data_IF_032510127279
#
_entry.id   IF_032510127279
#
_cell.length_a   1.000
_cell.length_b   1.000
_cell.length_c   1.000
_cell.angle_alpha   90.00
_cell.angle_beta   90.00
_cell.angle_gamma   90.00
#
_symmetry.space_group_name_H-M   'P 1'
#
loop_
_entity.id
_entity.type
_entity.pdbx_description
1 polymer ?
#
# COMPACT_ATOMS: atom_id res chain seq x y z
N UNK A 1 22.49 18.33 5.35
CA UNK A 1 20.78 17.98 4.43
C UNK A 1 20.29 18.99 5.67
N UNK A 2 19.43 19.48 5.29
CA UNK A 2 18.24 20.60 5.87
C UNK A 2 17.47 20.20 7.28
N UNK A 3 16.88 19.70 8.08
CA UNK A 3 15.93 19.18 9.17
C UNK A 3 14.70 19.33 7.85
N UNK A 4 14.55 20.44 7.28
CA UNK A 4 12.84 20.66 6.68
C UNK A 4 12.95 19.95 5.73
N UNK A 5 14.36 19.95 4.50
CA UNK A 5 14.31 18.40 3.80
C UNK A 5 14.01 17.14 4.62
N UNK A 6 14.83 16.73 5.26
CA UNK A 6 14.54 15.16 6.29
C UNK A 6 12.96 15.03 6.39
N UNK A 7 12.34 16.36 7.17
CA UNK A 7 11.11 16.21 7.16
C UNK A 7 10.00 16.30 5.80
N UNK A 8 10.56 16.60 4.75
CA UNK A 8 9.69 16.52 3.91
C UNK A 8 9.88 15.21 3.19
N UNK A 9 11.41 14.63 2.90
CA UNK A 9 11.23 13.28 2.88
C UNK A 9 11.01 11.86 3.62
N UNK A 10 10.32 12.04 5.00
CA UNK A 10 9.77 11.21 5.79
C UNK A 10 8.53 11.71 5.52
N UNK A 11 8.11 12.84 5.06
CA UNK A 11 6.26 12.86 4.70
C UNK A 11 5.93 12.28 2.92
N UNK A 12 6.54 12.20 2.34
CA UNK A 12 6.77 11.28 1.04
C UNK A 12 6.69 9.78 1.44
N UNK A 13 7.71 9.39 2.59
CA UNK A 13 7.65 8.28 2.53
C UNK A 13 6.21 7.67 3.67
N UNK A 14 5.62 7.98 4.37
CA UNK A 14 4.52 8.22 4.81
C UNK A 14 3.35 8.39 3.85
N UNK A 15 3.54 8.96 2.70
CA UNK A 15 2.45 9.57 1.69
C UNK A 15 1.22 10.43 2.09
N UNK A 16 2.16 11.42 2.96
CA UNK A 16 1.44 12.85 3.02
C UNK A 16 2.23 13.88 1.95
N UNK A 17 1.33 13.28 0.87
CA UNK A 17 1.45 14.33 0.04
C UNK A 17 1.37 16.16 0.03
N UNK A 18 0.39 16.32 0.37
CA UNK A 18 -0.04 17.89 0.75
C UNK A 18 1.07 18.67 1.41
N UNK A 19 1.63 17.87 2.68
CA UNK A 19 2.52 18.68 3.87
C UNK A 19 3.82 18.36 2.82
N UNK A 20 4.66 17.01 2.37
CA UNK A 20 5.52 17.32 1.83
C UNK A 20 5.40 17.99 0.69
N UNK A 21 4.55 18.64 -0.11
CA UNK A 21 4.73 18.99 -1.30
C UNK A 21 5.59 21.08 -0.73
N UNK A 22 4.55 21.12 0.34
CA UNK A 22 4.52 22.63 0.73
C UNK A 22 5.83 22.59 1.14
N UNK A 23 6.51 21.48 2.03
CA UNK A 23 8.01 21.59 2.69
C UNK A 23 9.05 21.97 1.20
N UNK A 24 8.61 20.96 0.27
CA UNK A 24 9.43 21.08 -1.04
C UNK A 24 9.29 22.86 -1.90
N UNK A 25 7.94 23.19 -1.57
CA UNK A 25 7.67 24.50 -2.19
C UNK A 25 8.77 25.41 -1.83
N UNK A 26 8.81 24.97 0.01
CA UNK A 26 9.74 26.40 0.64
C UNK A 26 11.29 25.65 0.46
N UNK A 27 11.66 24.49 0.25
CA UNK A 27 13.23 24.54 0.02
C UNK A 27 13.17 24.74 -0.93
N UNK A 28 12.37 24.43 -2.40
CA UNK A 28 12.72 25.33 -3.45
C UNK A 28 12.92 26.71 -4.01
N UNK A 29 11.84 27.26 -3.00
CA UNK A 29 12.42 28.48 -3.35
C UNK A 29 13.22 29.63 -2.87
N UNK A 30 14.06 28.72 -2.03
CA UNK A 30 14.82 29.70 -1.64
C UNK A 30 16.26 29.10 -1.95
N UNK A 31 17.19 29.74 -3.85
CA UNK A 31 18.14 29.34 -4.20
C UNK A 31 19.18 29.10 -3.04
N UNK A 32 20.03 28.72 -4.02
CA UNK A 32 21.41 28.12 -2.97
C UNK A 32 22.47 29.36 -3.29
N UNK A 33 22.87 30.19 -2.38
CA UNK A 33 23.94 31.04 -2.46
C UNK A 33 25.46 30.68 -3.05
N UNK A 34 25.53 29.11 -3.28
CA UNK A 34 26.74 28.95 -4.06
C UNK A 34 26.34 27.76 -5.00
N UNK A 35 26.40 27.50 -6.19
CA UNK A 35 25.94 26.37 -7.14
C UNK A 35 27.34 25.39 -7.25
N UNK A 36 27.13 24.02 -5.78
CA UNK A 36 28.13 23.07 -6.16
C UNK A 36 27.40 21.76 -6.33
N UNK A 37 28.53 21.00 -6.55
CA UNK A 37 27.64 19.42 -6.74
C UNK A 37 26.96 18.77 -6.05
N UNK A 38 27.17 18.81 -4.67
CA UNK A 38 26.37 18.34 -3.07
C UNK A 38 24.86 19.54 -3.40
N UNK A 39 25.02 20.40 -3.79
CA UNK A 39 23.76 21.31 -3.84
C UNK A 39 22.83 20.74 -4.94
N UNK A 40 23.55 20.76 -5.91
CA UNK A 40 22.50 19.92 -7.29
C UNK A 40 22.11 18.55 -6.94
N UNK A 41 22.75 17.92 -6.20
CA UNK A 41 22.12 16.52 -6.02
C UNK A 41 20.92 16.72 -4.91
N UNK A 42 21.37 17.72 -3.70
CA UNK A 42 20.34 18.00 -3.00
C UNK A 42 18.89 18.15 -4.16
N UNK A 43 19.37 19.23 -5.17
CA UNK A 43 18.17 19.74 -5.87
C UNK A 43 17.70 18.70 -6.17
N UNK A 44 17.92 18.29 -6.86
CA UNK A 44 17.45 17.09 -7.77
C UNK A 44 16.64 16.03 -6.87
N UNK A 45 16.98 15.82 -5.60
CA UNK A 45 16.00 14.72 -4.96
C UNK A 45 15.13 15.49 -4.04
N UNK A 46 14.89 16.94 -3.95
CA UNK A 46 13.93 17.67 -3.89
C UNK A 46 12.68 17.89 -4.98
N UNK A 47 13.16 17.99 -5.94
CA UNK A 47 12.05 17.75 -6.70
C UNK A 47 11.65 16.34 -7.44
N UNK A 48 12.72 15.32 -7.04
CA UNK A 48 12.06 13.97 -7.54
C UNK A 48 10.71 13.88 -6.17
N UNK A 49 11.25 14.23 -4.94
CA UNK A 49 10.23 13.87 -4.22
C UNK A 49 9.14 15.01 -4.50
N UNK A 50 9.01 16.59 -4.64
CA UNK A 50 8.07 17.15 -5.11
C UNK A 50 7.31 16.26 -6.48
N UNK A 51 7.55 15.86 -7.30
CA UNK A 51 7.20 15.24 -8.81
C UNK A 51 6.64 14.31 -8.06
N UNK A 52 7.01 13.32 -7.50
CA UNK A 52 6.02 12.57 -6.98
C UNK A 52 4.65 13.04 -5.47
N UNK A 53 4.27 14.02 -5.30
CA UNK A 53 3.83 14.84 -4.40
C UNK A 53 2.75 15.52 -5.81
N UNK A 54 2.97 15.97 -6.71
CA UNK A 54 2.30 16.48 -7.63
C UNK A 54 1.74 15.70 -8.30
N UNK A 55 2.00 14.90 -8.74
CA UNK A 55 1.55 13.66 -8.98
C UNK A 55 -0.06 13.05 -8.65
N UNK A 56 0.38 12.80 -7.11
CA UNK A 56 -0.42 11.76 -6.19
C UNK A 56 -2.04 13.17 -6.38
N UNK A 57 -1.74 14.62 -6.36
CA UNK A 57 -2.06 15.75 -5.92
C UNK A 57 -3.02 16.42 -7.27
N UNK A 58 -2.62 15.46 -8.44
CA UNK A 58 -3.33 16.08 -9.63
C UNK A 58 -2.65 17.26 -10.51
N UNK A 59 -1.60 17.79 -9.60
CA UNK A 59 -1.05 18.89 -10.14
C UNK A 59 0.22 18.70 -11.10
N UNK A 60 -0.69 18.12 -12.44
CA UNK A 60 0.42 17.58 -13.80
C UNK A 60 1.10 18.53 -14.29
N UNK A 61 0.50 19.96 -14.67
CA UNK A 61 1.92 20.94 -15.31
C UNK A 61 2.93 21.35 -14.47
N UNK A 62 2.70 21.82 -13.41
CA UNK A 62 3.82 21.68 -12.09
C UNK A 62 4.90 20.28 -12.20
N UNK A 63 4.29 19.26 -12.08
CA UNK A 63 4.73 18.03 -11.94
C UNK A 63 5.60 17.84 -13.48
N UNK A 64 4.99 17.97 -14.60
CA UNK A 64 5.84 17.99 -15.51
C UNK A 64 7.21 19.04 -15.65
N UNK A 65 7.07 20.54 -15.54
CA UNK A 65 8.13 21.33 -15.61
C UNK A 65 9.37 20.80 -14.31
N UNK A 66 8.83 20.23 -13.54
CA UNK A 66 9.43 19.88 -12.34
C UNK A 66 10.37 18.28 -12.91
N UNK A 67 9.91 17.05 -13.69
CA UNK A 67 10.45 16.18 -14.61
C UNK A 67 11.11 16.63 -15.66
N UNK A 68 10.51 17.63 -16.75
CA UNK A 68 11.94 17.94 -17.54
C UNK A 68 13.41 18.52 -16.98
N UNK A 69 12.97 19.51 -15.74
CA UNK A 69 13.98 19.79 -14.71
C UNK A 69 14.92 19.08 -14.15
N UNK A 70 14.47 17.63 -13.72
CA UNK A 70 14.82 16.65 -12.99
C UNK A 70 16.31 15.92 -13.99
N UNK A 71 15.24 15.42 -15.91
CA UNK A 71 15.93 14.79 -16.55
C UNK A 71 16.69 15.44 -16.75
N UNK A 72 16.53 17.02 -17.18
CA UNK A 72 17.94 17.64 -17.59
C UNK A 72 19.16 17.88 -16.74
N UNK A 73 18.95 17.67 -15.33
CA UNK A 73 19.95 17.78 -14.31
C UNK A 73 20.97 16.36 -14.28
N UNK A 74 19.87 15.41 -14.45
CA UNK A 74 20.36 14.25 -14.21
C UNK A 74 21.34 13.37 -15.46
N UNK A 75 20.66 14.20 -16.79
CA UNK A 75 21.62 14.13 -18.11
C UNK A 75 23.59 15.03 -17.75
N UNK A 76 22.75 16.42 -17.07
CA UNK A 76 24.26 16.67 -17.30
C UNK A 76 25.11 15.99 -16.29
N UNK A 77 25.27 15.53 -15.16
CA UNK A 77 25.98 14.97 -13.68
C UNK A 77 26.76 13.38 -14.26
N UNK A 78 26.09 13.05 -15.32
CA UNK A 78 26.81 11.78 -16.08
C UNK A 78 26.56 10.33 -15.28
N UNK A 79 25.83 10.49 -14.12
CA UNK A 79 25.80 9.10 -13.43
C UNK A 79 25.12 8.48 -13.88
N UNK A 80 25.61 7.18 -13.20
CA UNK A 80 24.42 5.86 -13.70
C UNK A 80 23.13 6.28 -12.74
N UNK A 81 21.78 6.30 -12.76
CA UNK A 81 20.74 7.01 -12.10
C UNK A 81 19.53 6.52 -12.87
N UNK A 82 19.86 5.05 -13.49
CA UNK A 82 18.35 4.75 -14.16
C UNK A 82 17.01 4.48 -13.27
N UNK A 83 17.42 4.18 -11.71
CA UNK A 83 15.90 4.48 -11.52
C UNK A 83 15.26 5.66 -11.34
N UNK A 84 15.96 6.67 -10.96
CA UNK A 84 15.60 8.52 -10.92
C UNK A 84 15.32 8.50 -12.33
N UNK A 85 16.09 7.98 -13.20
CA UNK A 85 15.39 9.00 -14.46
C UNK A 85 14.15 7.84 -15.04
N UNK A 86 14.46 6.78 -14.83
CA UNK A 86 12.69 5.81 -15.40
C UNK A 86 11.44 6.37 -14.47
N UNK A 87 11.50 6.48 -13.12
CA UNK A 87 10.46 7.05 -12.21
C UNK A 87 10.32 8.65 -12.93
N UNK A 88 11.05 9.15 -13.38
CA UNK A 88 10.57 10.74 -13.84
C UNK A 88 10.20 10.70 -15.01
N UNK A 89 10.81 9.96 -15.90
CA UNK A 89 10.04 9.56 -17.38
C UNK A 89 8.46 9.35 -17.28
N UNK A 90 8.19 8.09 -16.34
CA UNK A 90 6.96 7.94 -15.93
C UNK A 90 6.17 8.93 -15.32
N UNK A 91 6.79 9.52 -14.73
CA UNK A 91 5.26 10.92 -14.34
C UNK A 91 5.22 11.60 -14.84
N UNK A 92 6.48 11.80 -16.18
CA UNK A 92 6.05 12.75 -17.64
C UNK A 92 5.15 12.27 -18.02
N UNK A 93 5.11 10.77 -18.60
CA UNK A 93 4.35 9.82 -19.21
C UNK A 93 2.84 10.32 -18.72
N UNK A 94 3.09 10.15 -17.83
CA UNK A 94 1.34 10.00 -17.00
C UNK A 94 1.33 11.27 -16.68
N UNK A 95 1.61 12.55 -16.92
CA UNK A 95 1.29 13.67 -16.74
C UNK A 95 0.72 14.27 -17.94
N UNK A 96 1.26 13.91 -18.80
CA UNK A 96 0.99 14.62 -20.36
C UNK A 96 -0.15 13.53 -20.68
N UNK A 97 -0.58 12.49 -20.87
CA UNK A 97 -1.57 11.57 -20.38
C UNK A 97 -2.70 12.34 -19.92
N UNK A 98 -2.49 12.56 -18.89
CA UNK A 98 -3.89 13.22 -17.75
C UNK A 98 -3.96 14.71 -18.45
N UNK A 99 -3.45 15.43 -19.12
CA UNK A 99 -3.54 16.50 -19.89
C UNK A 99 -3.72 16.40 -21.19
N UNK A 100 -3.68 15.03 -22.09
CA UNK A 100 -4.09 14.85 -23.24
C UNK A 100 -3.20 15.54 -24.45
N UNK A 101 -1.90 15.37 -23.73
CA UNK A 101 -0.75 15.67 -24.89
C UNK A 101 -0.12 14.84 -25.06
N UNK A 102 -0.61 13.70 -26.10
CA UNK A 102 -0.57 12.52 -26.60
C UNK A 102 0.81 12.16 -27.46
N UNK A 103 0.95 13.44 -28.46
CA UNK A 103 1.96 13.73 -29.26
C UNK A 103 3.22 13.51 -28.89
N UNK A 104 3.26 14.64 -27.42
CA UNK A 104 4.09 14.59 -27.04
C UNK A 104 4.74 13.51 -25.74
N UNK A 105 3.85 12.77 -25.54
CA UNK A 105 3.86 11.42 -24.64
C UNK A 105 4.52 10.54 -25.65
N UNK A 106 3.87 10.41 -26.84
CA UNK A 106 4.05 9.20 -27.78
C UNK A 106 6.02 9.30 -28.09
N UNK A 107 6.08 10.63 -28.04
CA UNK A 107 7.45 10.85 -28.84
C UNK A 107 8.56 10.45 -27.29
N UNK A 108 8.15 10.84 -26.28
CA UNK A 108 8.89 10.57 -25.08
C UNK A 108 9.11 9.04 -25.14
N UNK A 109 7.84 7.85 -25.09
CA UNK A 109 7.93 7.02 -24.95
C UNK A 109 8.77 6.14 -26.35
N UNK A 110 8.84 6.63 -27.49
CA UNK A 110 9.88 6.00 -28.58
C UNK A 110 11.01 6.56 -27.59
N UNK A 111 11.87 7.33 -27.52
CA UNK A 111 12.62 8.14 -27.24
C UNK A 111 13.41 7.27 -26.13
N UNK A 112 12.79 6.75 -24.92
CA UNK A 112 12.30 5.87 -23.75
C UNK A 112 13.13 4.31 -24.48
N UNK A 113 12.47 3.64 -25.43
CA UNK A 113 12.10 2.49 -25.68
C UNK A 113 13.73 2.23 -26.17
N UNK A 114 13.80 3.36 -27.52
CA UNK A 114 14.96 3.22 -28.16
C UNK A 114 16.30 2.89 -26.85
N UNK A 115 16.33 3.97 -25.82
CA UNK A 115 17.54 3.83 -25.27
C UNK A 115 17.75 2.80 -24.41
N UNK A 116 16.04 1.89 -23.63
CA UNK A 116 16.36 0.47 -23.21
C UNK A 116 16.51 -0.54 -24.10
N UNK A 117 16.26 -0.51 -25.04
CA UNK A 117 16.25 -1.67 -26.19
C UNK A 117 18.09 -1.70 -26.26
N UNK A 118 18.58 -0.79 -26.24
CA UNK A 118 20.64 -0.57 -26.19
C UNK A 118 21.06 -1.51 -24.97
N UNK A 119 20.22 -1.63 -23.84
CA UNK A 119 20.88 -2.05 -22.94
C UNK A 119 19.99 -3.57 -22.49
N UNK A 120 21.16 -4.48 -22.07
CA UNK A 120 20.79 -5.99 -22.17
C UNK A 120 19.51 -6.30 -20.99
N UNK A 121 18.48 -6.92 -20.84
CA UNK A 121 17.54 -7.41 -19.95
C UNK A 121 16.41 -6.58 -19.72
N UNK A 122 16.22 -5.51 -20.85
CA UNK A 122 14.88 -4.61 -20.43
C UNK A 122 13.78 -4.93 -21.15
N UNK A 123 13.81 -6.18 -22.09
CA UNK A 123 12.39 -6.82 -22.87
C UNK A 123 11.35 -6.58 -22.36
N UNK A 124 10.86 -7.04 -21.47
CA UNK A 124 9.52 -6.99 -21.33
C UNK A 124 9.44 -5.49 -20.76
N UNK A 125 9.82 -4.66 -20.08
CA UNK A 125 9.37 -3.29 -20.14
C UNK A 125 9.59 -2.58 -21.28
N UNK A 126 10.41 -2.73 -22.36
CA UNK A 126 10.21 -2.37 -23.37
C UNK A 126 8.82 -2.32 -24.38
N UNK A 127 8.50 -4.05 -24.29
CA UNK A 127 6.93 -4.30 -24.65
C UNK A 127 6.08 -3.79 -24.08
N UNK A 128 6.33 -3.48 -22.39
CA UNK A 128 5.10 -2.59 -21.26
C UNK A 128 4.77 -1.34 -22.23
N UNK A 129 5.67 -0.34 -22.72
CA UNK A 129 6.13 0.72 -23.39
C UNK A 129 5.54 1.09 -24.56
N UNK A 130 5.94 -0.18 -25.47
CA UNK A 130 5.48 -0.32 -26.61
C UNK A 130 3.92 -0.62 -26.83
N UNK A 131 3.24 -1.08 -26.18
CA UNK A 131 1.85 -1.49 -25.43
C UNK A 131 1.05 0.07 -25.15
N UNK A 132 1.95 1.02 -24.06
CA UNK A 132 2.01 1.93 -23.49
C UNK A 132 1.41 3.22 -24.69
N UNK A 133 2.53 2.85 -25.71
CA UNK A 133 2.34 3.65 -26.98
C UNK A 133 0.97 3.69 -27.92
N UNK A 134 1.04 2.03 -28.31
CA UNK A 134 -0.07 1.93 -28.98
C UNK A 134 -1.72 2.19 -28.35
N UNK A 135 -1.86 2.37 -26.90
CA UNK A 135 -3.02 3.09 -26.29
C UNK A 135 -2.54 4.59 -26.47
N UNK A 136 -1.79 4.91 -26.56
CA UNK A 136 -1.99 6.68 -26.79
C UNK A 136 -2.06 6.79 -28.24
N UNK A 137 -1.66 6.35 -29.22
CA UNK A 137 -1.95 6.27 -30.63
C UNK A 137 -3.52 6.20 -30.72
N UNK A 138 -3.90 4.94 -30.58
CA UNK A 138 -5.61 4.73 -30.40
C UNK A 138 -6.30 5.49 -29.56
N UNK A 139 -6.14 6.49 -28.55
CA UNK A 139 -6.36 7.52 -28.01
C UNK A 139 -6.63 8.88 -29.11
N UNK A 140 -5.31 9.08 -29.71
CA UNK A 140 -4.99 10.37 -30.23
C UNK A 140 -5.73 10.43 -31.71
N UNK A 141 -6.30 9.19 -32.43
CA UNK A 141 -6.73 8.79 -33.58
C UNK A 141 -8.12 9.07 -33.61
N UNK A 142 -8.99 8.47 -32.46
CA UNK A 142 -10.93 7.99 -32.69
C UNK A 142 -10.67 8.89 -32.85
N UNK A 143 -12.13 8.68 -33.77
CA UNK A 143 -13.34 9.49 -34.57
C UNK A 143 -14.42 9.71 -33.55
N UNK A 144 -14.78 10.68 -33.43
CA UNK A 144 -15.72 11.44 -32.46
C UNK A 144 -16.91 11.10 -32.29
N UNK A 145 -18.04 9.72 -32.85
CA UNK A 145 -19.08 9.30 -32.62
C UNK A 145 -19.43 8.30 -32.10
N UNK A 146 -18.76 7.39 -31.33
CA UNK A 146 -18.72 6.05 -31.29
C UNK A 146 -18.20 6.26 -29.59
N UNK A 147 -17.20 6.78 -29.21
CA UNK A 147 -16.03 6.54 -28.63
C UNK A 147 -16.07 6.68 -26.65
N UNK A 148 -17.29 6.78 -25.98
CA UNK A 148 -17.03 7.13 -25.06
C UNK A 148 -16.66 6.00 -24.10
N UNK A 149 -17.33 4.96 -24.18
CA UNK A 149 -16.74 3.45 -23.62
C UNK A 149 -15.55 2.77 -24.14
N UNK A 150 -14.97 2.79 -25.25
CA UNK A 150 -13.68 3.01 -25.72
C UNK A 150 -12.60 3.67 -25.15
N UNK A 151 -12.99 5.30 -25.07
CA UNK A 151 -11.80 5.59 -24.11
C UNK A 151 -11.89 5.50 -23.02
N UNK A 152 -13.06 5.41 -22.28
CA UNK A 152 -12.96 4.60 -20.88
C UNK A 152 -11.93 3.17 -20.47
N UNK A 153 -12.11 2.33 -22.03
CA UNK A 153 -11.26 1.24 -21.44
C UNK A 153 -10.44 1.76 -21.83
N UNK A 154 -9.39 2.40 -22.48
CA UNK A 154 -8.06 2.93 -23.43
C UNK A 154 -7.40 3.79 -22.08
N UNK A 155 -8.37 4.30 -21.18
CA UNK A 155 -7.99 5.15 -20.18
C UNK A 155 -7.73 4.15 -18.99
N UNK A 156 -8.48 3.19 -18.61
CA UNK A 156 -8.08 1.87 -17.83
C UNK A 156 -6.65 1.30 -17.95
N UNK A 157 -6.99 0.79 -19.56
CA UNK A 157 -5.54 -0.07 -19.79
C UNK A 157 -4.09 0.93 -19.82
N UNK A 158 -4.38 2.05 -19.52
CA UNK A 158 -3.36 3.24 -19.19
C UNK A 158 -2.93 3.58 -17.98
N UNK A 159 -3.96 3.00 -17.00
CA UNK A 159 -3.78 3.55 -15.60
C UNK A 159 -2.69 1.84 -15.15
N UNK A 160 -3.46 1.36 -15.96
CA UNK A 160 -3.17 -0.22 -15.49
C UNK A 160 -0.97 -0.37 -16.22
N UNK A 161 -0.90 0.00 -17.19
CA UNK A 161 0.29 0.36 -17.71
C UNK A 161 0.98 1.17 -16.56
N UNK A 162 0.56 2.26 -16.19
CA UNK A 162 1.29 2.98 -15.17
C UNK A 162 1.54 2.47 -14.20
N UNK A 163 0.53 1.49 -13.86
CA UNK A 163 0.71 0.93 -11.98
C UNK A 163 2.24 -0.17 -12.46
N UNK A 164 2.07 -0.73 -13.76
CA UNK A 164 3.55 -2.11 -14.09
C UNK A 164 4.81 -0.60 -14.38
N UNK A 165 4.21 0.41 -14.56
CA UNK A 165 5.73 1.01 -15.06
C UNK A 165 6.18 1.72 -13.70
N UNK A 166 5.27 2.09 -12.52
CA UNK A 166 5.63 2.29 -11.44
C UNK A 166 6.53 1.03 -10.49
N UNK A 167 6.07 0.04 -10.37
CA UNK A 167 6.46 -0.73 -10.19
C UNK A 167 7.55 -1.25 -10.48
N UNK A 168 8.21 -1.18 -11.15
CA UNK A 168 9.23 -2.23 -11.85
C UNK A 168 10.46 -0.70 -11.81
N UNK A 169 9.88 1.28 -11.46
CA UNK A 169 11.07 2.09 -11.73
C UNK A 169 11.17 1.68 -10.35
N UNK A 170 10.05 1.34 -8.73
CA UNK A 170 10.38 1.53 -7.71
C UNK A 170 10.40 0.23 -7.07
N UNK A 171 10.35 -1.13 -7.70
CA UNK A 171 10.89 -2.06 -6.86
C UNK A 171 11.77 -3.03 -7.84
N UNK A 172 11.72 -3.09 -8.95
CA UNK A 172 12.87 -3.69 -10.00
C UNK A 172 14.35 -3.47 -10.28
N UNK A 173 13.86 -1.63 -10.13
CA UNK A 173 15.72 -1.59 -10.40
C UNK A 173 16.10 -0.70 -8.97
N UNK A 174 17.42 -1.05 -8.99
CA UNK A 174 18.40 -0.68 -7.73
C UNK A 174 18.38 0.69 -7.55
N UNK A 175 17.98 1.02 -6.27
CA UNK A 175 17.91 2.34 -5.95
C UNK A 175 19.48 3.08 -5.89
N UNK A 176 19.43 4.29 -6.66
CA UNK A 176 20.35 5.15 -6.83
C UNK A 176 20.26 6.03 -5.26
N UNK A 177 21.68 7.03 -5.57
CA UNK A 177 21.82 7.70 -4.88
C UNK A 177 20.52 8.97 -4.33
N UNK A 178 19.78 9.54 -5.07
CA UNK A 178 18.94 10.60 -5.70
C UNK A 178 17.36 9.71 -5.26
N UNK A 179 17.14 8.65 -5.49
CA UNK A 179 16.35 7.62 -5.13
C UNK A 179 16.14 7.11 -4.00
N UNK A 180 17.16 6.49 -3.38
CA UNK A 180 17.23 6.33 -1.96
C UNK A 180 16.95 6.91 -1.00
N UNK A 181 16.85 8.50 -0.46
CA UNK A 181 15.95 9.14 0.17
C UNK A 181 14.94 9.02 0.53
N UNK A 182 13.75 9.01 -0.53
CA UNK A 182 12.83 8.78 -0.80
C UNK A 182 11.85 7.80 -0.66
N UNK A 183 12.50 6.66 -0.65
CA UNK A 183 12.20 5.36 -0.89
C UNK A 183 11.62 4.82 0.74
N UNK A 184 11.18 3.90 0.96
CA UNK A 184 11.52 3.41 2.45
C UNK A 184 12.17 2.06 2.23
N UNK A 185 12.53 2.13 0.93
CA UNK A 185 13.32 0.46 0.82
C UNK A 185 15.12 0.58 1.39
N UNK A 186 14.95 -0.22 2.64
CA UNK A 186 16.33 0.04 3.49
C UNK A 186 16.70 0.78 4.25
N UNK A 187 15.27 1.50 4.97
CA UNK A 187 15.69 1.98 6.15
C UNK A 187 15.64 0.81 7.56
N UNK A 188 16.61 0.79 8.02
CA UNK A 188 16.56 0.44 9.25
C UNK A 188 16.16 1.25 10.47
N UNK A 189 14.96 0.94 11.16
CA UNK A 189 14.37 1.63 11.99
C UNK A 189 15.30 2.21 13.20
N UNK A 190 15.70 3.15 12.90
CA UNK A 190 15.94 4.17 14.11
C UNK A 190 15.49 4.11 15.44
N UNK A 191 16.09 3.51 16.14
CA UNK A 191 16.14 2.78 17.47
C UNK A 191 15.83 4.28 19.00
N UNK A 192 14.62 5.04 19.06
CA UNK A 192 14.78 6.03 19.98
C UNK A 192 15.61 5.59 21.46
N UNK A 193 16.20 6.08 22.00
CA UNK A 193 16.79 5.53 23.27
C UNK A 193 15.93 6.24 23.94
N UNK A 194 15.05 5.42 25.17
CA UNK A 194 15.11 5.93 26.97
C UNK A 194 14.10 5.10 27.26
N UNK A 195 15.29 4.56 28.34
CA UNK A 195 14.81 4.03 30.04
C UNK A 195 13.89 2.94 29.81
N UNK A 196 15.00 1.74 30.15
CA UNK A 196 14.48 0.66 31.42
C UNK A 196 13.32 0.86 31.94
N UNK A 197 12.22 -0.59 32.17
CA UNK A 197 12.44 -1.39 33.15
C UNK A 197 10.88 -1.21 33.69
N UNK A 198 10.30 -2.57 33.15
CA UNK A 198 9.37 -3.69 33.82
C UNK A 198 8.66 -4.66 33.21
N UNK A 199 9.30 -5.58 32.89
CA UNK A 199 8.36 -7.03 32.87
C UNK A 199 7.05 -6.80 33.26
N UNK A 200 6.07 -7.40 32.77
CA UNK A 200 4.76 -8.35 32.97
C UNK A 200 4.50 -7.88 31.95
N UNK A 201 3.42 -9.45 31.62
CA UNK A 201 2.43 -10.27 31.21
C UNK A 201 1.41 -9.30 30.33
N UNK A 202 1.05 -9.67 29.23
CA UNK A 202 0.28 -9.12 28.17
C UNK A 202 -0.33 -10.44 27.55
N UNK A 203 -0.12 -11.74 27.66
CA UNK A 203 -0.26 -12.97 26.91
C UNK A 203 -1.49 -13.81 27.38
N UNK A 204 -2.37 -13.49 28.52
CA UNK A 204 -3.41 -14.16 28.91
C UNK A 204 -4.94 -13.64 29.01
N UNK A 205 -4.98 -12.48 27.51
CA UNK A 205 -6.25 -12.20 27.66
C UNK A 205 -7.28 -12.95 25.91
N UNK A 206 -6.28 -13.44 25.58
CA UNK A 206 -6.74 -13.63 24.08
C UNK A 206 -6.81 -15.08 23.73
N UNK A 207 -7.04 -16.01 25.06
CA UNK A 207 -7.33 -17.58 24.84
C UNK A 207 -8.19 -18.19 25.04
N UNK A 208 -9.44 -17.11 25.34
CA UNK A 208 -10.79 -17.59 26.16
C UNK A 208 -11.97 -17.76 25.33
N UNK A 209 -11.60 -17.32 24.13
CA UNK A 209 -12.94 -17.33 22.83
C UNK A 209 -12.66 -18.07 21.84
N UNK A 210 -11.95 -18.91 22.61
CA UNK A 210 -11.73 -20.09 21.29
C UNK A 210 -12.45 -21.91 21.32
N UNK A 211 -13.39 -21.84 22.49
CA UNK A 211 -14.13 -23.01 22.71
C UNK A 211 -15.72 -23.05 22.74
N UNK A 212 -16.18 -22.74 21.14
CA UNK A 212 -17.60 -22.87 20.60
C UNK A 212 -17.90 -22.85 19.65
N UNK A 213 -17.27 -23.73 19.22
CA UNK A 213 -17.56 -24.42 17.36
C UNK A 213 -17.45 -25.60 17.46
N UNK A 214 -18.37 -26.27 17.40
CA UNK A 214 -18.57 -27.63 17.17
C UNK A 214 -20.24 -28.07 17.56
N UNK A 215 -21.12 -27.69 16.48
CA UNK A 215 -22.27 -28.70 16.39
C UNK A 215 -23.34 -27.14 15.30
N UNK A 216 -23.15 -27.23 14.11
CA UNK A 216 -23.96 -27.06 13.02
C UNK A 216 -23.82 -27.60 11.59
N UNK A 217 -23.81 -28.45 11.27
CA UNK A 217 -24.12 -29.33 9.63
C UNK A 217 -25.20 -28.68 9.29
N UNK A 218 -25.27 -28.08 8.43
CA UNK A 218 -26.29 -28.02 7.32
C UNK A 218 -25.67 -28.14 5.51
N UNK A 219 -25.73 -29.45 4.74
CA UNK A 219 -25.87 -29.82 3.88
C UNK A 219 -25.69 -28.34 2.47
N UNK A 220 -25.30 -28.47 1.53
CA UNK A 220 -26.02 -27.21 0.38
C UNK A 220 -24.83 -26.97 -0.89
N UNK A 221 -23.87 -28.31 -1.45
CA UNK A 221 -24.02 -28.72 -2.68
C UNK A 221 -23.66 -27.72 -4.07
N UNK A 222 -22.41 -28.49 -4.34
CA UNK A 222 -21.57 -27.44 -5.61
C UNK A 222 -22.79 -27.77 -6.72
N UNK A 223 -22.26 -26.65 -7.35
CA UNK A 223 -22.57 -26.62 -8.65
C UNK A 223 -21.78 -25.82 -9.64
N UNK A 224 -20.95 -26.12 -10.06
CA UNK A 224 -20.76 -25.70 -12.01
C UNK A 224 -21.32 -24.67 -12.41
N UNK A 225 -21.34 -24.18 -13.60
CA UNK A 225 -21.20 -24.22 -14.77
C UNK A 225 -20.98 -22.70 -15.71
N UNK A 226 -21.00 -22.76 -16.54
CA UNK A 226 -20.77 -21.76 -17.85
C UNK A 226 -21.21 -20.32 -18.01
N UNK A 227 -20.25 -19.63 -18.79
CA UNK A 227 -20.84 -18.61 -19.94
C UNK A 227 -22.61 -18.80 -20.41
N UNK A 228 -23.11 -17.42 -20.49
CA UNK A 228 -23.58 -17.39 -21.87
C UNK A 228 -24.13 -16.17 -21.15
N UNK A 229 -24.25 -15.08 -22.30
CA UNK A 229 -24.62 -14.30 -22.34
C UNK A 229 -26.21 -13.94 -22.40
N UNK A 230 -27.00 -12.48 -22.00
CA UNK A 230 -27.96 -11.62 -22.63
C UNK A 230 -29.11 -11.31 -22.02
N UNK A 231 -29.01 -9.80 -21.81
CA UNK A 231 -30.24 -9.18 -21.77
C UNK A 231 -30.91 -7.84 -20.36
N UNK A 232 -30.70 -6.88 -20.76
CA UNK A 232 -31.46 -5.71 -19.70
C UNK A 232 -32.28 -5.37 -18.77
N UNK A 233 -32.43 -4.65 -18.05
CA UNK A 233 -33.49 -4.27 -17.32
C UNK A 233 -33.02 -3.62 -16.12
N UNK A 234 -33.20 -2.70 -15.68
CA UNK A 234 -32.62 -1.11 -15.10
C UNK A 234 -33.26 -1.21 -13.57
N UNK A 235 -32.14 -0.32 -12.69
CA UNK A 235 -31.91 0.02 -11.35
C UNK A 235 -32.61 -0.73 -10.35
N UNK A 236 -31.67 -1.60 -9.25
CA UNK A 236 -31.37 -1.59 -8.07
C UNK A 236 -29.79 -1.66 -7.37
N UNK A 237 -29.50 -0.71 -6.79
CA UNK A 237 -28.30 -0.56 -6.44
C UNK A 237 -27.65 -2.28 -5.68
N UNK A 238 -27.58 -2.78 -6.37
CA UNK A 238 -27.32 -4.33 -5.90
C UNK A 238 -25.39 -4.21 -5.34
N UNK A 239 -25.26 -3.96 -4.23
CA UNK A 239 -23.56 -4.21 -4.08
C UNK A 239 -23.18 -5.53 -3.72
N UNK A 240 -22.15 -5.65 -3.88
CA UNK A 240 -21.42 -7.14 -4.27
C UNK A 240 -20.26 -6.87 -3.06
N UNK A 241 -19.78 -8.32 -2.12
CA UNK A 241 -18.62 -8.34 -1.57
C UNK A 241 -17.82 -9.35 -2.36
N UNK A 242 -16.34 -8.83 -3.19
CA UNK A 242 -15.92 -9.42 -3.85
C UNK A 242 -14.77 -10.23 -3.19
N UNK A 243 -14.76 -10.68 -2.20
CA UNK A 243 -14.34 -11.17 -0.95
C UNK A 243 -14.79 -12.35 -0.67
N UNK A 244 -16.01 -12.18 -0.54
CA UNK A 244 -17.33 -13.23 0.03
C UNK A 244 -18.20 -14.08 -1.26
N UNK A 245 -17.47 -13.60 -2.63
CA UNK A 245 -18.65 -13.54 -3.30
C UNK A 245 -20.02 -13.48 -3.12
N UNK A 246 -20.75 -12.37 -2.26
CA UNK A 246 -22.01 -12.49 -1.68
C UNK A 246 -22.26 -11.24 -2.41
N UNK A 247 -23.81 -11.07 -2.75
CA UNK A 247 -24.29 -10.09 -3.40
C UNK A 247 -25.69 -9.29 -2.40
N UNK A 248 -25.70 -8.04 -2.08
CA UNK A 248 -26.74 -7.38 -1.35
C UNK A 248 -27.46 -6.27 -1.73
N UNK A 249 -29.10 -6.09 -1.19
CA UNK A 249 -29.78 -5.40 -1.54
C UNK A 249 -29.47 -3.99 -1.74
N UNK A 250 -28.53 -3.67 -0.87
CA UNK A 250 -28.41 -2.40 0.09
C UNK A 250 -27.23 -2.35 0.16
N UNK A 251 -26.18 -0.77 0.10
CA UNK A 251 -24.92 -0.71 0.60
C UNK A 251 -24.88 -1.15 2.38
N UNK A 252 -25.95 -0.70 3.13
CA UNK A 252 -25.96 -0.73 4.54
C UNK A 252 -26.17 -2.40 4.96
N UNK A 253 -26.41 -3.31 3.85
CA UNK A 253 -26.06 -4.93 4.20
C UNK A 253 -24.61 -5.02 3.96
N UNK A 254 -24.33 -4.65 2.75
CA UNK A 254 -22.71 -5.03 2.42
C UNK A 254 -21.99 -4.50 3.43
N UNK A 255 -22.24 -2.67 4.28
CA UNK A 255 -21.29 -2.69 5.88
C UNK A 255 -21.74 -3.27 6.42
N UNK A 256 -22.73 -4.17 6.38
CA UNK A 256 -23.02 -4.50 8.29
C UNK A 256 -21.89 -6.43 7.86
N UNK A 257 -22.12 -6.86 6.43
CA UNK A 257 -21.39 -8.04 6.42
C UNK A 257 -19.98 -7.95 6.25
N UNK A 258 -19.40 -6.44 5.89
CA UNK A 258 -18.26 -6.19 6.45
C UNK A 258 -17.22 -5.96 7.48
N UNK A 259 -18.48 -5.60 8.32
CA UNK A 259 -18.12 -5.89 10.08
C UNK A 259 -18.03 -7.15 10.80
N UNK A 260 -18.49 -8.47 9.90
CA UNK A 260 -18.74 -9.45 10.29
C UNK A 260 -17.36 -10.50 10.61
N UNK A 261 -16.94 -11.20 11.56
CA UNK A 261 -15.80 -11.88 12.22
C UNK A 261 -15.39 -12.89 10.31
N UNK A 262 -16.46 -13.64 10.31
CA UNK A 262 -16.48 -13.93 8.82
C UNK A 262 -15.78 -13.45 8.21
N UNK A 263 -16.50 -12.14 7.37
CA UNK A 263 -15.72 -11.52 6.46
C UNK A 263 -14.23 -11.09 6.51
N UNK A 264 -14.22 -10.83 7.96
CA UNK A 264 -12.74 -10.63 8.08
C UNK A 264 -11.47 -11.66 7.99
N UNK A 265 -12.43 -12.96 8.88
CA UNK A 265 -11.55 -14.13 8.71
C UNK A 265 -11.24 -14.72 7.28
N UNK A 266 -11.84 -14.28 5.91
CA UNK A 266 -11.81 -14.40 4.41
C UNK A 266 -10.88 -12.99 4.12
N UNK A 267 -11.13 -12.02 4.88
CA UNK A 267 -9.78 -11.25 4.13
C UNK A 267 -8.28 -11.56 5.04
N UNK A 268 -8.59 -11.96 5.88
CA UNK A 268 -7.02 -12.12 6.95
C UNK A 268 -6.79 -13.53 6.38
N UNK A 269 -7.30 -14.68 5.51
CA UNK A 269 -7.30 -16.03 4.98
C UNK A 269 -6.14 -15.68 4.41
N UNK A 270 -5.15 -16.72 4.14
CA UNK A 270 -4.29 -17.22 3.56
C UNK A 270 -5.03 -17.80 2.18
N UNK A 271 -6.13 -18.48 2.42
CA UNK A 271 -6.35 -19.08 1.26
C UNK A 271 -6.68 -18.19 -0.28
N UNK A 272 -6.26 -19.23 -1.24
CA UNK A 272 -6.37 -18.85 -2.69
C UNK A 272 -4.82 -18.85 -3.58
N UNK A 273 -3.94 -19.38 -2.62
CA UNK A 273 -2.84 -19.70 -3.26
C UNK A 273 -2.38 -20.95 -3.09
N UNK A 274 -1.58 -21.64 -3.44
CA UNK A 274 -0.71 -22.77 -2.96
C UNK A 274 0.53 -22.53 -2.34
N UNK A 275 0.28 -22.66 -1.10
CA UNK A 275 1.82 -22.02 -0.35
C UNK A 275 1.94 -23.52 0.22
N UNK A 276 3.12 -23.73 0.53
CA UNK A 276 3.95 -25.14 0.83
C UNK A 276 4.37 -25.38 2.15
N UNK A 277 4.59 -24.19 2.69
CA UNK A 277 5.18 -24.68 4.10
C UNK A 277 3.87 -23.96 5.16
N UNK A 278 4.11 -24.44 6.63
CA UNK A 278 3.10 -24.24 7.39
C UNK A 278 2.91 -23.04 7.57
N UNK A 279 1.63 -22.25 8.11
CA UNK A 279 1.31 -21.38 8.89
C UNK A 279 2.22 -20.47 9.38
N UNK A 280 2.33 -19.26 9.09
CA UNK A 280 3.34 -18.35 10.43
C UNK A 280 2.68 -18.37 11.63
N UNK A 281 3.36 -18.08 12.55
CA UNK A 281 2.70 -18.05 14.40
C UNK A 281 1.66 -16.81 14.60
N UNK A 282 0.49 -16.88 15.12
CA UNK A 282 -0.36 -15.72 15.35
C UNK A 282 0.28 -14.72 16.02
N UNK A 283 0.29 -13.47 15.70
CA UNK A 283 0.07 -12.13 16.52
C UNK A 283 1.74 -11.55 16.24
N UNK A 284 2.38 -12.18 15.51
CA UNK A 284 3.70 -12.11 15.11
C UNK A 284 3.94 -10.84 13.79
N UNK A 285 5.02 -9.88 14.16
CA UNK A 285 4.76 -8.72 12.82
C UNK A 285 6.19 -9.48 11.51
N UNK A 286 6.12 -8.91 11.03
CA UNK A 286 7.32 -9.21 9.68
C UNK A 286 8.90 -8.95 10.22
N UNK A 287 9.28 -8.36 11.29
CA UNK A 287 10.19 -7.85 11.94
C UNK A 287 10.40 -9.22 13.23
N UNK A 288 9.50 -10.11 13.18
CA UNK A 288 9.65 -11.06 14.48
C UNK A 288 9.78 -12.44 13.85
N UNK A 289 9.65 -12.83 12.90
CA UNK A 289 10.09 -13.95 11.97
C UNK A 289 11.42 -13.89 11.94
N UNK A 290 12.10 -15.12 13.00
CA UNK A 290 13.23 -15.55 12.88
C UNK A 290 13.31 -17.23 12.31
N UNK A 291 14.98 -17.55 12.02
CA UNK A 291 15.07 -18.80 11.66
C UNK A 291 15.41 -19.73 13.04
N UNK A 292 14.72 -21.13 13.09
CA UNK A 292 15.13 -21.49 14.19
C UNK A 292 16.34 -22.32 14.26
N UNK A 293 17.46 -21.57 15.34
CA UNK A 293 18.79 -22.38 15.51
C UNK A 293 18.74 -23.50 15.44
N UNK A 294 18.13 -24.09 16.27
CA UNK A 294 18.26 -25.39 16.40
C UNK A 294 17.87 -26.47 14.87
N UNK A 295 17.08 -26.06 14.21
CA UNK A 295 16.53 -27.06 12.85
C UNK A 295 17.98 -26.50 12.06
N UNK A 296 18.45 -25.39 11.51
CA UNK A 296 19.66 -24.36 11.00
C UNK A 296 20.89 -25.73 11.26
N UNK A 297 21.13 -25.97 12.60
CA UNK A 297 22.53 -26.90 13.05
C UNK A 297 21.96 -27.90 12.81
N UNK A 298 21.04 -28.55 13.15
CA UNK A 298 20.60 -30.03 13.59
C UNK A 298 19.74 -30.70 12.09
N UNK A 299 18.85 -29.98 11.37
CA UNK A 299 17.84 -30.46 10.62
C UNK A 299 16.94 -30.74 11.62
N UNK A 300 16.90 -30.95 13.40
CA UNK A 300 15.72 -31.53 14.28
C UNK A 300 15.71 -30.34 14.89
N UNK A 301 13.82 -30.13 14.79
CA UNK A 301 13.58 -29.06 15.97
C UNK A 301 12.71 -29.82 16.73
N UNK A 302 13.03 -29.72 18.42
CA UNK A 302 12.08 -30.52 19.41
C UNK A 302 10.30 -29.98 19.05
N UNK A 303 10.24 -28.68 18.57
CA UNK A 303 9.00 -28.29 19.14
C UNK A 303 8.24 -28.20 17.82
N UNK A 304 8.86 -28.83 16.36
CA UNK A 304 8.16 -29.26 15.32
C UNK A 304 7.70 -28.03 14.61
N UNK A 305 6.05 -28.71 14.62
CA UNK A 305 5.01 -27.90 13.76
C UNK A 305 4.41 -26.74 14.73
N UNK A 306 4.96 -26.93 16.05
CA UNK A 306 4.27 -25.81 17.03
C UNK A 306 5.89 -24.90 16.92
N UNK A 307 7.10 -25.15 16.92
CA UNK A 307 7.87 -23.82 16.35
C UNK A 307 7.65 -22.49 15.85
N UNK A 308 7.73 -21.37 17.24
CA UNK A 308 7.81 -19.97 16.57
C UNK A 308 8.54 -19.52 15.83
N UNK A 309 9.95 -20.25 15.25
CA UNK A 309 10.83 -19.75 14.46
C UNK A 309 10.95 -21.09 13.32
N UNK A 310 11.74 -20.00 12.16
CA UNK A 310 10.93 -20.98 10.56
C UNK A 310 12.57 -21.84 10.52
N UNK A 311 11.73 -22.50 10.39
CA UNK A 311 12.82 -24.52 9.91
C UNK A 311 12.96 -24.12 8.13
N UNK A 312 14.12 -23.35 8.30
CA UNK A 312 14.72 -23.06 6.85
C UNK A 312 14.42 -21.17 6.12
N UNK A 313 14.94 -21.20 5.22
CA UNK A 313 15.14 -19.82 4.42
C UNK A 313 14.09 -19.88 3.68
N UNK A 314 13.39 -20.39 3.11
CA UNK A 314 12.39 -21.07 2.07
C UNK A 314 10.91 -20.94 3.02
N UNK A 315 10.74 -21.62 4.14
CA UNK A 315 9.53 -21.44 4.88
C UNK A 315 9.70 -19.68 5.38
N UNK A 316 10.60 -19.09 6.16
CA UNK A 316 10.77 -17.80 6.60
C UNK A 316 10.14 -16.73 5.28
N UNK A 317 10.69 -17.05 3.66
CA UNK A 317 10.31 -16.01 2.85
C UNK A 317 8.96 -16.45 2.65
N UNK A 318 8.66 -17.27 2.68
CA UNK A 318 7.16 -17.85 2.35
C UNK A 318 6.29 -16.78 3.69
N UNK A 319 6.40 -16.99 4.77
CA UNK A 319 5.84 -16.54 5.73
C UNK A 319 5.74 -14.80 5.76
N UNK A 320 6.87 -14.47 5.29
CA UNK A 320 6.60 -12.92 4.84
C UNK A 320 6.38 -12.90 3.60
N UNK A 321 5.99 -13.17 2.55
CA UNK A 321 5.00 -13.35 1.46
C UNK A 321 3.70 -13.53 1.87
N UNK A 322 3.24 -14.32 2.81
CA UNK A 322 1.82 -14.27 2.87
C UNK A 322 1.61 -13.48 4.21
N UNK A 323 2.59 -12.47 5.07
CA UNK A 323 1.95 -11.50 5.68
C UNK A 323 2.47 -10.07 4.75
N UNK A 324 2.86 -10.01 3.73
CA UNK A 324 2.54 -9.20 2.76
C UNK A 324 1.17 -9.41 1.96
N UNK A 325 1.28 -10.41 1.51
CA UNK A 325 -0.22 -11.05 1.17
C UNK A 325 -1.77 -10.41 1.34
N UNK A 326 -1.43 -10.95 3.04
CA UNK A 326 -2.87 -10.51 3.91
C UNK A 326 -2.66 -8.84 4.28
N UNK A 327 -1.63 -8.38 4.34
CA UNK A 327 -1.24 -7.14 4.30
C UNK A 327 -1.99 -5.83 2.79
N UNK A 328 -1.83 -6.95 1.55
CA UNK A 328 -2.12 -5.86 0.46
C UNK A 328 -3.69 -6.33 0.20
N UNK A 329 -4.01 -7.84 0.85
CA UNK A 329 -5.53 -7.91 0.50
C UNK A 329 -6.29 -7.01 1.34
N UNK A 330 -5.83 -6.60 2.53
CA UNK A 330 -6.05 -5.93 3.88
C UNK A 330 -6.44 -4.68 3.28
N UNK A 331 -5.50 -3.64 2.64
CA UNK A 331 -5.43 -2.85 1.80
C UNK A 331 -6.10 -2.35 0.97
N UNK A 332 -6.57 -3.50 -0.19
CA UNK A 332 -7.46 -3.22 -0.90
C UNK A 332 -8.33 -3.89 -0.55
N UNK A 333 -9.28 -4.24 0.64
CA UNK A 333 -10.15 -4.47 1.09
C UNK A 333 -10.55 -2.61 1.50
N UNK A 334 -9.95 -1.66 2.41
CA UNK A 334 -9.97 -0.74 2.67
C UNK A 334 -10.13 0.40 1.91
N UNK A 335 -9.13 0.74 0.30
CA UNK A 335 -9.62 1.02 -0.37
C UNK A 335 -10.90 1.26 -1.51
N UNK A 336 -11.69 -0.18 -1.15
CA UNK A 336 -12.68 -0.46 -1.94
C UNK A 336 -13.81 -0.60 -0.81
N UNK A 337 -13.58 0.34 0.69
CA UNK A 337 -14.46 0.33 1.60
C UNK A 337 -15.35 -1.14 2.05
N UNK A 338 -14.48 -1.98 1.90
CA UNK A 338 -15.21 -3.12 1.76
C UNK A 338 -14.41 -3.92 3.00
N UNK A 339 -13.31 -3.27 4.01
CA UNK A 339 -12.74 -3.53 5.17
C UNK A 339 -13.47 -2.92 6.45
N UNK A 340 -14.89 -3.39 6.44
CA UNK A 340 -15.41 -3.39 7.57
C UNK A 340 -14.60 -2.76 9.16
N UNK A 341 -14.28 -1.60 8.94
CA UNK A 341 -13.14 -1.15 10.57
C UNK A 341 -13.89 -1.04 11.44
N UNK A 342 -13.89 -1.89 12.67
CA UNK A 342 -14.95 -1.84 13.59
C UNK A 342 -14.63 -0.15 13.84
N UNK A 343 -15.91 0.31 14.96
CA UNK A 343 -15.85 2.04 15.25
C UNK A 343 -14.53 1.81 16.59
N UNK A 344 -14.25 0.28 17.15
CA UNK A 344 -13.18 0.61 17.57
C UNK A 344 -11.47 0.45 16.69
N UNK A 345 -11.32 0.24 16.01
CA UNK A 345 -9.79 0.10 14.77
C UNK A 345 -10.12 1.57 14.36
N UNK A 346 -11.36 2.05 14.49
CA UNK A 346 -11.09 3.36 13.57
C UNK A 346 -10.69 4.59 14.82
N UNK A 347 -11.58 4.65 16.09
CA UNK A 347 -10.77 5.03 17.46
C UNK A 347 -9.94 5.27 17.62
N UNK A 348 -9.10 3.70 17.72
CA UNK A 348 -7.85 3.49 17.92
C UNK A 348 -6.71 3.92 16.68
N UNK A 349 -7.26 4.07 15.32
CA UNK A 349 -5.99 4.07 14.28
C UNK A 349 -5.67 5.94 14.55
N UNK A 350 -7.30 7.05 15.00
CA UNK A 350 -7.49 8.11 14.88
C UNK A 350 -6.32 8.62 16.39
N UNK A 351 -6.62 7.61 17.30
CA UNK A 351 -5.76 7.91 18.72
C UNK A 351 -4.23 7.70 18.44
N UNK A 352 -3.76 6.55 17.66
CA UNK A 352 -1.92 6.57 17.40
C UNK A 352 -1.85 7.32 16.18
N UNK A 353 -3.12 8.34 15.18
CA UNK A 353 -2.22 9.01 14.66
C UNK A 353 -2.40 10.73 14.89
N UNK A 354 -2.99 10.70 16.39
CA UNK A 354 -3.35 12.20 16.57
C UNK A 354 -2.18 12.68 17.49
N UNK A 355 -2.14 14.31 17.10
CA UNK A 355 -1.17 14.94 18.08
C UNK A 355 -2.02 15.28 19.56
N UNK A 356 -3.08 15.19 19.53
CA UNK A 356 -3.80 14.94 20.63
C UNK A 356 -4.46 13.72 20.97
N UNK A 357 -4.08 12.85 21.58
CA UNK A 357 -4.51 11.42 22.13
C UNK A 357 -5.81 11.79 23.10
N UNK A 358 -5.64 12.42 24.18
CA UNK A 358 -6.70 12.40 24.95
C UNK A 358 -7.70 13.50 24.78
N UNK A 359 -7.79 13.99 23.44
CA UNK A 359 -9.22 14.45 22.89
C UNK A 359 -10.01 13.11 22.35
N UNK A 360 -9.28 12.43 22.30
CA UNK A 360 -9.85 11.24 21.14
C UNK A 360 -10.27 9.82 22.20
N UNK A 361 -9.66 9.39 23.27
CA UNK A 361 -9.74 8.82 24.53
C UNK A 361 -9.32 8.91 25.40
N UNK A 362 -10.21 9.88 26.57
CA UNK A 362 -9.82 9.82 28.55
C UNK A 362 -10.30 8.98 28.93
N UNK A 363 -9.41 8.76 30.39
CA UNK A 363 -10.34 8.17 30.97
C UNK A 363 -11.43 9.00 32.21
N UNK A 364 -11.73 10.60 31.91
CA UNK A 364 -12.24 11.52 32.34
C UNK A 364 -12.82 11.98 31.21
N UNK A 365 -14.20 12.21 31.02
CA UNK A 365 -15.03 13.62 30.40
C UNK A 365 -15.66 14.53 31.28
N UNK A 366 -15.11 15.67 31.02
CA UNK A 366 -15.67 16.76 31.99
C UNK A 366 -17.29 17.25 31.84
N UNK A 367 -17.55 17.17 32.77
CA UNK A 367 -18.92 16.98 33.57
C UNK A 367 -19.77 15.43 33.21
N UNK A 368 -19.06 14.63 33.20
CA UNK A 368 -19.29 12.66 33.07
C UNK A 368 -18.59 12.50 34.39
N UNK A 369 -19.59 12.09 35.45
CA UNK A 369 -19.24 11.13 36.37
C UNK A 369 -19.19 9.59 35.76
N UNK A 370 -18.45 8.88 35.95
CA UNK A 370 -18.87 7.17 35.41
C UNK A 370 -18.71 6.79 37.19
N UNK A 371 -19.42 5.97 37.49
CA UNK A 371 -19.28 4.97 38.44
C UNK A 371 -19.75 3.82 38.25
N UNK A 372 -18.82 2.75 38.56
CA UNK A 372 -18.73 0.92 38.43
C UNK A 372 -19.33 0.76 40.11
N UNK A 373 -21.01 0.25 39.77
CA UNK A 373 -21.16 -0.41 41.12
C UNK A 373 -20.71 -1.95 41.63
N UNK A 374 -19.80 -2.46 40.73
CA UNK A 374 -19.79 -3.74 40.71
C UNK A 374 -17.87 -3.59 41.13
N UNK A 375 -17.77 -4.33 42.24
CA UNK A 375 -16.42 -4.42 43.52
C UNK A 375 -15.21 -4.81 42.42
N UNK A 376 -14.22 -4.35 42.47
CA UNK A 376 -13.11 -4.56 41.19
C UNK A 376 -12.59 -6.14 41.64
N UNK A 377 -13.06 -6.88 42.08
CA UNK A 377 -13.08 -8.34 42.47
C UNK A 377 -13.90 -9.27 41.82
N UNK A 378 -13.60 -9.92 41.00
CA UNK A 378 -13.67 -11.34 39.98
C UNK A 378 -13.79 -11.27 38.66
N UNK A 379 -12.38 -12.41 38.37
CA UNK A 379 -12.37 -12.56 37.01
C UNK A 379 -13.60 -13.13 36.45
N UNK A 380 -14.48 -12.51 35.39
CA UNK A 380 -16.09 -12.98 34.94
C UNK A 380 -15.22 -13.63 33.71
N UNK A 381 -15.61 -14.87 33.25
CA UNK A 381 -15.23 -16.13 32.18
C UNK A 381 -16.23 -15.23 30.91
N UNK A 382 -17.49 -14.47 31.04
CA UNK A 382 -17.76 -13.66 30.06
C UNK A 382 -18.32 -12.54 30.27
N UNK A 383 -17.96 -11.33 29.74
CA UNK A 383 -18.39 -9.76 29.82
C UNK A 383 -19.68 -9.76 28.99
N UNK A 384 -20.60 -9.95 29.87
CA UNK A 384 -22.24 -8.90 29.46
C UNK A 384 -22.44 -7.79 30.36
N UNK A 385 -22.22 -6.64 29.35
CA UNK A 385 -22.68 -5.47 29.94
C UNK A 385 -24.21 -5.22 29.21
N UNK A 386 -25.00 -4.80 30.26
CA UNK A 386 -26.10 -4.20 30.07
C UNK A 386 -25.68 -2.96 30.33
N UNK A 387 -26.74 -2.25 28.79
CA UNK A 387 -26.91 -0.50 29.11
C UNK A 387 -28.02 -0.41 29.03
N UNK A 388 -28.43 0.67 30.32
CA UNK A 388 -30.00 1.35 30.45
C UNK A 388 -29.72 2.75 30.19
N UNK A 389 -30.93 3.41 29.21
CA UNK A 389 -30.53 4.63 28.60
C UNK A 389 -30.76 5.69 29.61
#
# INVERSE_FOLDING_TARGET
MSDKEMQAHDNVRWRNWSRAATLYDQILSSPPLVSNRAQKDRHIICLLGRCECLLELGKYESCLNDARKVLSMLSEQQTDCLASVSRTRRWLVHALCKLKKYTEAEKLLTEWISELQQQQGFGDICKTLERYKSVIQMLNGGNKSTQKIHNSRLEDEMNILDTKLDHWATNNLPLDKYSKPLSNKGIKKRENPTQNGASNNITAVMQKNTDLLAALKVSGSNKSISDDSTGGGENGNSTTCSYCAITFNSRNELRQHCQTEAHQNVIMSDEGRDWKWRPPPRGFTLDSYSLCESWTESQLCHYGNQCVEAHGVDELNEWKDRFEYRRMRVQKACEKELYGKSYTELVLERWIQSTVPEKIMSEKVEGIEAQCEQDLVTSISSKSSKREW
#
